data_IF_932794286946
#
_entry.id   IF_932794286946
#
_cell.length_a   1.000
_cell.length_b   1.000
_cell.length_c   1.000
_cell.angle_alpha   90.00
_cell.angle_beta   90.00
_cell.angle_gamma   90.00
#
_symmetry.space_group_name_H-M   'P 1'
#
loop_
_entity.id
_entity.type
_entity.pdbx_description
1 polymer ?
2 non-polymer ?
3 non-polymer ?
4 non-polymer ?
5 water ?
#
# COMPACT_ATOMS: atom_id res chain seq x y z
N UNK A 1 15.80 13.05 6.20
CA UNK A 1 16.38 14.25 6.88
C UNK A 1 15.29 15.17 7.47
N UNK A 2 14.19 15.35 6.74
CA UNK A 2 13.06 16.18 7.21
C UNK A 2 12.69 15.90 8.66
N UNK A 3 12.72 16.95 9.48
CA UNK A 3 12.45 16.84 10.90
C UNK A 3 10.96 16.90 11.19
N UNK A 4 10.56 16.42 12.37
CA UNK A 4 9.17 16.53 12.80
C UNK A 4 8.87 17.97 13.18
N UNK A 5 9.78 18.59 13.94
CA UNK A 5 9.65 19.99 14.35
C UNK A 5 9.61 20.89 13.13
N UNK A 6 10.36 20.50 12.11
CA UNK A 6 10.41 21.21 10.84
C UNK A 6 9.05 21.18 10.17
N UNK A 7 8.28 20.12 10.43
CA UNK A 7 6.96 19.93 9.81
C UNK A 7 5.86 20.54 10.67
N UNK A 8 6.00 20.43 11.99
CA UNK A 8 5.07 21.05 12.92
C UNK A 8 5.05 22.58 12.80
N UNK A 9 6.20 23.14 12.43
CA UNK A 9 6.35 24.58 12.30
C UNK A 9 5.88 25.08 10.95
N UNK A 10 5.76 24.18 9.98
CA UNK A 10 5.12 24.51 8.70
C UNK A 10 3.61 24.55 8.91
N UNK A 11 3.13 23.57 9.67
CA UNK A 11 1.72 23.40 9.97
C UNK A 11 1.19 24.47 10.92
N UNK A 12 2.08 25.07 11.70
CA UNK A 12 1.70 26.12 12.64
C UNK A 12 1.38 27.43 11.95
N UNK A 13 1.96 27.62 10.77
CA UNK A 13 1.65 28.79 9.95
C UNK A 13 0.38 28.54 9.15
N UNK A 14 -0.20 27.36 9.32
CA UNK A 14 -1.45 27.00 8.66
C UNK A 14 -2.63 27.67 9.35
N UNK A 15 -3.55 28.18 8.56
CA UNK A 15 -4.86 28.58 9.04
C UNK A 15 -5.69 27.37 9.51
N UNK A 16 -5.70 27.15 10.82
CA UNK A 16 -6.34 25.96 11.40
C UNK A 16 -7.85 25.87 11.19
N UNK A 17 -8.44 26.91 10.61
CA UNK A 17 -9.87 26.94 10.34
C UNK A 17 -10.18 26.41 8.94
N UNK A 18 -9.14 26.27 8.12
CA UNK A 18 -9.30 25.92 6.71
C UNK A 18 -8.42 24.76 6.25
N UNK A 19 -8.24 23.77 7.13
CA UNK A 19 -7.41 22.61 6.80
C UNK A 19 -8.04 21.79 5.68
N UNK A 20 -7.30 21.61 4.59
CA UNK A 20 -7.76 20.79 3.48
C UNK A 20 -7.01 19.45 3.46
N UNK A 21 -7.55 18.49 2.72
CA UNK A 21 -6.87 17.22 2.54
C UNK A 21 -6.46 17.13 1.07
N UNK A 22 -5.17 16.91 0.84
CA UNK A 22 -4.68 16.81 -0.53
C UNK A 22 -4.12 15.41 -0.83
N UNK A 23 -4.10 15.07 -2.11
CA UNK A 23 -3.45 13.85 -2.55
C UNK A 23 -3.29 13.87 -4.06
N UNK A 24 -2.50 12.93 -4.58
CA UNK A 24 -2.32 12.81 -6.01
C UNK A 24 -3.48 12.03 -6.61
N UNK A 25 -3.96 12.49 -7.75
CA UNK A 25 -5.09 11.85 -8.41
C UNK A 25 -4.72 10.53 -9.03
N UNK A 26 -4.65 9.48 -8.21
CA UNK A 26 -4.37 8.13 -8.67
C UNK A 26 -4.36 7.17 -7.49
N UNK A 27 -4.18 5.89 -7.79
CA UNK A 27 -4.01 4.86 -6.76
C UNK A 27 -5.25 4.56 -5.89
N UNK A 28 -5.53 5.44 -4.94
CA UNK A 28 -6.65 5.27 -4.01
C UNK A 28 -7.30 6.61 -3.71
N UNK A 29 -7.13 7.58 -4.59
CA UNK A 29 -7.49 8.96 -4.28
C UNK A 29 -8.99 9.23 -4.34
N UNK A 30 -9.72 8.42 -5.08
CA UNK A 30 -11.17 8.57 -5.18
C UNK A 30 -11.88 8.48 -3.83
N UNK A 31 -11.49 7.54 -2.97
CA UNK A 31 -12.10 7.41 -1.63
C UNK A 31 -11.37 8.21 -0.57
N UNK A 32 -10.08 8.50 -0.80
CA UNK A 32 -9.36 9.46 0.02
C UNK A 32 -10.05 10.83 -0.05
N UNK A 33 -10.39 11.25 -1.27
CA UNK A 33 -11.01 12.54 -1.49
C UNK A 33 -12.52 12.52 -1.18
N UNK A 34 -13.21 11.45 -1.55
CA UNK A 34 -14.60 11.26 -1.14
C UNK A 34 -14.73 11.20 0.36
N UNK A 35 -13.87 10.40 1.00
CA UNK A 35 -13.91 10.27 2.44
C UNK A 35 -13.68 11.58 3.16
N UNK A 36 -12.80 12.41 2.60
CA UNK A 36 -12.54 13.75 3.13
C UNK A 36 -13.78 14.65 3.05
N UNK A 37 -14.40 14.74 1.88
CA UNK A 37 -15.62 15.53 1.72
C UNK A 37 -16.68 15.12 2.74
N UNK A 38 -16.86 13.80 2.91
CA UNK A 38 -17.85 13.23 3.83
C UNK A 38 -17.58 13.66 5.27
N UNK A 39 -16.31 13.94 5.58
CA UNK A 39 -15.93 14.36 6.93
C UNK A 39 -15.90 15.88 7.10
N UNK A 40 -16.25 16.60 6.05
CA UNK A 40 -16.37 18.06 6.11
C UNK A 40 -15.25 18.83 5.44
N UNK A 41 -14.19 18.14 5.01
CA UNK A 41 -13.05 18.79 4.40
C UNK A 41 -13.29 19.28 2.98
N UNK A 42 -12.60 20.36 2.63
CA UNK A 42 -12.38 20.74 1.24
C UNK A 42 -11.15 19.97 0.74
N UNK A 43 -11.17 19.53 -0.52
CA UNK A 43 -10.17 18.60 -1.00
C UNK A 43 -9.34 19.13 -2.16
N UNK A 44 -8.06 18.77 -2.18
CA UNK A 44 -7.15 19.17 -3.26
C UNK A 44 -6.62 17.93 -4.01
N UNK A 45 -6.80 17.94 -5.32
CA UNK A 45 -6.32 16.84 -6.13
C UNK A 45 -5.20 17.27 -7.07
N UNK A 46 -4.00 16.71 -6.88
CA UNK A 46 -2.96 16.88 -7.89
C UNK A 46 -3.25 15.97 -9.10
N UNK A 47 -3.47 16.58 -10.24
CA UNK A 47 -3.81 15.84 -11.45
C UNK A 47 -3.07 16.39 -12.69
N UNK A 48 -3.38 15.85 -13.87
CA UNK A 48 -2.79 16.36 -15.11
C UNK A 48 -3.74 16.12 -16.26
N UNK A 49 -3.49 16.80 -17.37
CA UNK A 49 -4.35 16.64 -18.55
C UNK A 49 -4.30 15.20 -19.00
N UNK A 50 -5.45 14.69 -19.44
CA UNK A 50 -5.56 13.30 -19.88
C UNK A 50 -5.79 12.30 -18.76
N UNK A 51 -5.61 12.75 -17.52
CA UNK A 51 -5.74 11.90 -16.35
C UNK A 51 -6.66 12.47 -15.27
N UNK A 52 -7.44 13.50 -15.64
CA UNK A 52 -8.21 14.26 -14.66
C UNK A 52 -9.70 14.00 -14.68
N UNK A 53 -10.17 13.36 -15.76
CA UNK A 53 -11.58 13.06 -15.97
C UNK A 53 -12.28 12.28 -14.84
N UNK A 54 -11.64 11.23 -14.31
CA UNK A 54 -12.29 10.45 -13.26
C UNK A 54 -12.62 11.32 -12.04
N UNK A 55 -11.73 12.25 -11.71
CA UNK A 55 -11.89 13.13 -10.54
C UNK A 55 -12.87 14.27 -10.78
N UNK A 56 -13.06 14.62 -12.06
CA UNK A 56 -14.04 15.66 -12.43
C UNK A 56 -15.44 15.10 -12.47
N UNK A 57 -15.57 13.86 -12.96
CA UNK A 57 -16.89 13.29 -13.13
C UNK A 57 -17.41 12.65 -11.84
N UNK A 58 -16.51 12.31 -10.95
CA UNK A 58 -16.92 11.77 -9.67
C UNK A 58 -17.16 12.89 -8.64
N UNK A 59 -16.81 14.13 -9.03
CA UNK A 59 -17.08 15.37 -8.28
C UNK A 59 -16.45 15.35 -6.89
N UNK A 60 -15.23 14.85 -6.82
CA UNK A 60 -14.66 14.44 -5.56
C UNK A 60 -13.58 15.42 -5.10
N UNK A 61 -13.20 16.34 -5.99
CA UNK A 61 -12.16 17.32 -5.71
C UNK A 61 -12.68 18.74 -5.86
N UNK A 62 -12.39 19.59 -4.88
CA UNK A 62 -12.83 20.98 -4.93
C UNK A 62 -11.82 21.85 -5.65
N UNK A 63 -10.54 21.56 -5.45
CA UNK A 63 -9.49 22.31 -6.10
C UNK A 63 -8.52 21.37 -6.83
N UNK A 64 -8.20 21.70 -8.07
CA UNK A 64 -7.18 20.97 -8.82
C UNK A 64 -5.85 21.73 -8.88
N UNK A 65 -4.76 21.01 -8.64
CA UNK A 65 -3.42 21.49 -8.96
C UNK A 65 -2.90 20.69 -10.14
N UNK A 66 -2.99 21.24 -11.34
CA UNK A 66 -2.46 20.61 -12.55
C UNK A 66 -0.94 20.69 -12.66
N UNK A 67 -0.30 19.53 -12.82
CA UNK A 67 1.13 19.49 -13.14
C UNK A 67 1.31 19.08 -14.60
N UNK A 68 2.51 19.31 -15.13
CA UNK A 68 2.81 18.90 -16.51
C UNK A 68 2.92 17.39 -16.61
N UNK A 69 3.63 16.81 -15.65
CA UNK A 69 3.68 15.36 -15.44
C UNK A 69 3.71 15.14 -13.95
N UNK A 70 3.22 14.00 -13.48
CA UNK A 70 3.13 13.74 -12.04
C UNK A 70 4.51 13.82 -11.39
N UNK A 71 5.55 13.80 -12.20
CA UNK A 71 6.91 13.88 -11.67
C UNK A 71 7.17 15.27 -11.07
N UNK A 72 6.43 16.28 -11.53
CA UNK A 72 6.59 17.65 -11.06
C UNK A 72 6.15 17.87 -9.61
N UNK A 73 5.48 16.88 -9.03
CA UNK A 73 4.91 17.04 -7.68
C UNK A 73 5.97 17.14 -6.60
N UNK A 74 7.24 16.97 -7.00
CA UNK A 74 8.36 17.22 -6.10
C UNK A 74 8.73 18.70 -6.14
N UNK A 75 8.43 19.35 -7.26
CA UNK A 75 8.80 20.74 -7.49
C UNK A 75 8.35 21.65 -6.37
N UNK A 76 9.26 22.53 -5.95
CA UNK A 76 8.99 23.43 -4.84
C UNK A 76 7.80 24.36 -5.12
N UNK A 77 7.45 24.51 -6.40
CA UNK A 77 6.30 25.31 -6.77
C UNK A 77 4.99 24.67 -6.28
N UNK A 78 4.90 23.36 -6.44
CA UNK A 78 3.69 22.62 -6.06
C UNK A 78 3.60 22.49 -4.55
N UNK A 79 4.75 22.32 -3.90
CA UNK A 79 4.81 22.34 -2.45
C UNK A 79 4.24 23.65 -1.89
N UNK A 80 4.46 24.74 -2.60
CA UNK A 80 3.99 26.06 -2.17
C UNK A 80 2.48 26.22 -2.27
N UNK A 81 1.92 25.86 -3.42
CA UNK A 81 0.47 25.85 -3.59
C UNK A 81 -0.21 25.02 -2.50
N UNK A 82 0.41 23.90 -2.13
CA UNK A 82 -0.15 23.01 -1.11
C UNK A 82 -0.12 23.62 0.26
N UNK A 83 0.97 24.32 0.57
CA UNK A 83 1.11 25.00 1.85
C UNK A 83 0.14 26.18 1.95
N UNK A 84 -0.10 26.86 0.83
CA UNK A 84 -0.96 28.03 0.82
C UNK A 84 -2.43 27.63 0.91
N UNK A 85 -2.69 26.34 0.68
CA UNK A 85 -4.04 25.82 0.73
C UNK A 85 -4.31 25.15 2.06
N UNK A 86 -3.29 25.15 2.93
CA UNK A 86 -3.39 24.53 4.25
C UNK A 86 -3.65 23.02 4.18
N UNK A 87 -3.11 22.38 3.14
CA UNK A 87 -3.33 20.96 2.87
C UNK A 87 -2.46 20.04 3.72
N UNK A 88 -3.09 19.03 4.32
CA UNK A 88 -2.37 17.86 4.79
C UNK A 88 -2.42 16.86 3.62
N UNK A 89 -1.25 16.36 3.22
CA UNK A 89 -1.17 15.40 2.12
C UNK A 89 -1.33 13.96 2.62
N UNK A 90 -2.17 13.18 1.94
CA UNK A 90 -2.33 11.77 2.27
C UNK A 90 -1.52 10.94 1.27
N UNK A 91 -0.47 10.27 1.76
CA UNK A 91 0.42 9.55 0.85
C UNK A 91 -0.17 8.23 0.40
N UNK A 92 0.23 7.81 -0.80
CA UNK A 92 -0.16 6.52 -1.31
C UNK A 92 0.84 6.02 -2.36
N UNK A 93 0.70 4.76 -2.76
CA UNK A 93 1.63 4.13 -3.69
C UNK A 93 2.12 4.99 -4.84
N UNK A 94 1.17 5.57 -5.58
CA UNK A 94 1.51 6.38 -6.76
C UNK A 94 2.22 7.67 -6.43
N UNK A 95 1.85 8.28 -5.32
CA UNK A 95 2.42 9.57 -4.92
C UNK A 95 3.90 9.40 -4.62
N UNK A 96 4.22 8.34 -3.89
CA UNK A 96 5.58 8.06 -3.51
C UNK A 96 6.45 7.79 -4.73
N UNK A 97 5.91 7.04 -5.70
CA UNK A 97 6.64 6.72 -6.91
C UNK A 97 6.93 7.95 -7.78
N UNK A 98 5.90 8.74 -8.07
CA UNK A 98 6.05 9.91 -8.93
C UNK A 98 6.86 11.03 -8.26
N UNK A 99 6.79 11.08 -6.94
CA UNK A 99 7.51 12.11 -6.21
C UNK A 99 8.94 11.65 -5.91
N UNK A 100 9.11 10.33 -5.82
CA UNK A 100 10.40 9.75 -5.47
C UNK A 100 10.58 9.72 -3.97
N UNK A 101 10.91 8.54 -3.45
CA UNK A 101 10.95 8.30 -2.01
C UNK A 101 12.06 9.05 -1.27
N UNK A 102 13.09 9.49 -2.01
CA UNK A 102 14.12 10.33 -1.40
C UNK A 102 13.62 11.76 -1.25
N UNK A 103 12.99 12.26 -2.31
CA UNK A 103 12.31 13.54 -2.26
C UNK A 103 11.25 13.58 -1.18
N UNK A 104 10.53 12.48 -0.99
CA UNK A 104 9.53 12.40 0.07
C UNK A 104 10.18 12.57 1.43
N UNK A 105 11.31 11.90 1.65
CA UNK A 105 11.92 11.81 2.98
C UNK A 105 12.67 13.06 3.45
N UNK A 106 13.08 13.93 2.51
CA UNK A 106 13.84 15.13 2.90
C UNK A 106 13.74 16.34 1.97
N UNK A 107 12.90 16.27 0.94
CA UNK A 107 12.75 17.37 0.00
C UNK A 107 11.27 17.80 -0.16
N UNK A 108 10.35 17.09 0.50
CA UNK A 108 8.92 17.39 0.35
C UNK A 108 8.35 18.02 1.62
N UNK A 109 8.40 19.36 1.67
CA UNK A 109 8.07 20.11 2.88
C UNK A 109 6.59 20.48 3.00
N UNK A 110 5.74 19.46 2.90
CA UNK A 110 4.30 19.63 3.11
C UNK A 110 3.91 18.61 4.17
N UNK A 111 3.08 19.02 5.15
CA UNK A 111 2.59 18.08 6.16
C UNK A 111 1.94 16.84 5.54
N UNK A 112 2.13 15.70 6.17
CA UNK A 112 1.77 14.42 5.56
C UNK A 112 1.17 13.53 6.61
N UNK A 113 0.00 12.95 6.32
CA UNK A 113 -0.61 12.00 7.23
C UNK A 113 0.21 10.69 7.30
N UNK A 114 0.51 10.24 8.51
CA UNK A 114 1.30 9.02 8.71
C UNK A 114 2.73 9.26 9.17
N UNK A 115 3.44 8.17 9.44
CA UNK A 115 4.86 8.19 9.81
C UNK A 115 5.73 8.18 8.57
N UNK A 116 6.28 9.35 8.23
CA UNK A 116 7.08 9.56 7.03
C UNK A 116 8.27 8.60 6.89
N UNK A 117 8.98 8.39 8.00
CA UNK A 117 10.18 7.56 8.01
C UNK A 117 9.88 6.12 7.56
N UNK A 118 8.71 5.61 7.96
CA UNK A 118 8.40 4.20 7.78
C UNK A 118 8.03 3.82 6.35
N UNK A 119 7.94 4.82 5.47
CA UNK A 119 7.65 4.55 4.08
C UNK A 119 8.86 3.88 3.40
N UNK A 120 10.04 4.04 4.00
CA UNK A 120 11.25 3.39 3.51
C UNK A 120 11.22 1.90 3.81
N UNK A 121 10.62 1.54 4.94
CA UNK A 121 10.58 0.15 5.37
C UNK A 121 9.69 -0.76 4.53
N UNK A 122 8.81 -0.16 3.72
CA UNK A 122 7.98 -0.95 2.82
C UNK A 122 8.64 -1.04 1.46
N UNK A 123 9.55 -0.12 1.19
CA UNK A 123 10.21 -0.04 -0.11
C UNK A 123 11.33 -1.05 -0.25
N UNK A 124 12.00 -1.36 0.87
CA UNK A 124 13.13 -2.26 0.87
C UNK A 124 12.78 -3.62 1.43
N UNK A 125 13.00 -4.65 0.62
CA UNK A 125 12.65 -6.03 0.98
C UNK A 125 13.36 -6.52 2.24
N UNK A 126 14.54 -5.96 2.51
CA UNK A 126 15.31 -6.31 3.71
C UNK A 126 14.70 -5.72 4.98
N UNK A 127 14.33 -4.44 4.91
CA UNK A 127 13.63 -3.76 6.01
C UNK A 127 12.27 -4.40 6.25
N UNK A 128 11.52 -4.56 5.16
CA UNK A 128 10.21 -5.20 5.20
C UNK A 128 10.29 -6.59 5.84
N UNK A 129 11.21 -7.42 5.36
CA UNK A 129 11.41 -8.77 5.91
C UNK A 129 11.90 -8.76 7.33
N UNK A 130 12.79 -7.81 7.64
CA UNK A 130 13.28 -7.59 9.00
C UNK A 130 12.09 -7.35 9.93
N UNK A 131 11.28 -6.35 9.60
CA UNK A 131 10.09 -6.00 10.37
C UNK A 131 9.12 -7.16 10.58
N UNK A 132 8.74 -7.83 9.49
CA UNK A 132 7.76 -8.92 9.58
C UNK A 132 8.30 -10.10 10.37
N UNK A 133 9.59 -10.37 10.20
CA UNK A 133 10.27 -11.44 10.92
C UNK A 133 10.38 -11.08 12.42
N UNK A 134 10.80 -9.85 12.71
CA UNK A 134 10.95 -9.42 14.09
C UNK A 134 9.61 -9.20 14.81
N UNK A 135 8.57 -8.84 14.05
CA UNK A 135 7.23 -8.70 14.63
C UNK A 135 6.65 -10.06 14.99
N UNK A 136 7.26 -11.12 14.46
CA UNK A 136 6.83 -12.47 14.75
C UNK A 136 5.81 -12.99 13.77
N UNK A 137 5.86 -12.51 12.53
CA UNK A 137 4.87 -12.94 11.54
C UNK A 137 5.38 -14.04 10.62
N UNK A 138 4.49 -14.95 10.24
CA UNK A 138 4.82 -15.97 9.24
C UNK A 138 5.04 -15.35 7.87
N UNK A 139 6.19 -15.70 7.27
CA UNK A 139 6.56 -15.24 5.94
C UNK A 139 6.99 -16.44 5.09
N UNK A 140 7.01 -16.29 3.76
CA UNK A 140 7.54 -17.39 2.93
C UNK A 140 9.00 -17.69 3.27
N UNK A 141 9.38 -18.96 3.19
CA UNK A 141 10.78 -19.35 3.40
C UNK A 141 11.64 -18.75 2.28
N UNK A 142 12.79 -18.19 2.66
CA UNK A 142 13.67 -17.54 1.68
C UNK A 142 14.75 -18.50 1.15
N UNK A 143 15.23 -18.25 -0.06
CA UNK A 143 16.27 -19.07 -0.68
C UNK A 143 17.44 -18.24 -1.20
N UNK A 144 18.63 -18.52 -0.67
CA UNK A 144 19.81 -17.72 -1.01
C UNK A 144 20.18 -17.83 -2.49
N UNK A 145 20.10 -19.05 -3.03
CA UNK A 145 20.44 -19.25 -4.45
C UNK A 145 19.61 -20.36 -5.10
N UNK A 146 19.59 -20.36 -6.45
CA UNK A 146 18.90 -21.39 -7.23
C UNK A 146 19.24 -22.82 -6.82
N UNK A 147 20.44 -23.03 -6.28
CA UNK A 147 20.86 -24.36 -5.84
C UNK A 147 20.21 -24.80 -4.53
N UNK A 148 19.55 -23.87 -3.85
CA UNK A 148 18.93 -24.18 -2.57
C UNK A 148 17.48 -24.63 -2.73
N UNK A 149 16.97 -24.52 -3.97
CA UNK A 149 15.60 -24.86 -4.31
C UNK A 149 15.29 -26.34 -4.11
N UNK A 150 14.32 -26.63 -3.23
CA UNK A 150 13.94 -28.00 -2.89
C UNK A 150 12.42 -28.19 -2.89
N UNK A 151 11.71 -27.25 -3.50
CA UNK A 151 10.26 -27.31 -3.57
C UNK A 151 9.80 -26.35 -4.64
N UNK A 152 8.51 -26.05 -4.68
CA UNK A 152 8.02 -25.03 -5.59
C UNK A 152 8.33 -23.66 -4.99
N UNK A 153 8.93 -22.80 -5.81
CA UNK A 153 9.27 -21.47 -5.37
C UNK A 153 8.71 -20.46 -6.36
N UNK A 154 8.63 -19.21 -5.94
CA UNK A 154 8.30 -18.15 -6.87
C UNK A 154 9.50 -17.23 -6.88
N UNK A 155 9.83 -16.68 -8.04
CA UNK A 155 11.03 -15.86 -8.14
C UNK A 155 10.72 -14.45 -8.60
N UNK A 156 11.10 -13.47 -7.78
CA UNK A 156 10.77 -12.08 -8.02
C UNK A 156 12.01 -11.23 -8.33
N UNK A 157 11.86 -10.28 -9.25
CA UNK A 157 12.91 -9.33 -9.58
C UNK A 157 12.34 -7.92 -9.50
N UNK A 158 12.97 -7.05 -8.69
CA UNK A 158 12.57 -5.65 -8.51
C UNK A 158 12.44 -4.88 -9.82
N UNK A 165 7.76 -10.71 -15.67
CA UNK A 165 8.85 -10.46 -14.73
C UNK A 165 8.83 -11.35 -13.49
N UNK A 166 8.17 -12.50 -13.59
CA UNK A 166 8.02 -13.42 -12.48
C UNK A 166 7.97 -14.84 -13.05
N UNK A 167 8.42 -15.82 -12.29
CA UNK A 167 8.23 -17.21 -12.69
C UNK A 167 8.24 -18.20 -11.53
N UNK A 168 7.72 -19.40 -11.80
CA UNK A 168 7.66 -20.46 -10.80
C UNK A 168 8.67 -21.55 -11.20
N UNK A 169 9.34 -22.12 -10.19
CA UNK A 169 10.27 -23.20 -10.43
C UNK A 169 10.10 -24.26 -9.36
N UNK A 170 10.27 -25.52 -9.74
CA UNK A 170 10.25 -26.65 -8.78
C UNK A 170 11.61 -27.36 -8.65
N UNK A 171 12.63 -26.82 -9.31
CA UNK A 171 14.00 -27.35 -9.22
C UNK A 171 15.01 -26.30 -9.66
N UNK A 172 16.28 -26.51 -9.32
CA UNK A 172 17.38 -25.67 -9.78
C UNK A 172 17.42 -25.61 -11.31
N UNK A 173 17.27 -26.77 -11.93
CA UNK A 173 17.27 -26.87 -13.39
C UNK A 173 16.17 -26.04 -14.02
N UNK A 174 14.95 -26.17 -13.51
CA UNK A 174 13.83 -25.40 -14.04
C UNK A 174 14.08 -23.90 -13.90
N UNK A 175 14.67 -23.50 -12.78
CA UNK A 175 15.05 -22.10 -12.56
C UNK A 175 15.83 -21.52 -13.75
N UNK A 176 16.92 -22.19 -14.14
CA UNK A 176 17.75 -21.65 -15.22
C UNK A 176 17.07 -21.72 -16.57
N UNK A 177 16.37 -22.82 -16.85
CA UNK A 177 15.64 -22.92 -18.10
C UNK A 177 14.69 -21.73 -18.26
N UNK A 178 13.98 -21.42 -17.18
CA UNK A 178 13.04 -20.30 -17.18
C UNK A 178 13.69 -18.92 -17.22
N UNK A 179 14.74 -18.74 -16.41
CA UNK A 179 15.51 -17.51 -16.47
C UNK A 179 16.01 -17.28 -17.89
N UNK A 180 16.54 -18.33 -18.52
CA UNK A 180 17.01 -18.29 -19.91
C UNK A 180 15.91 -17.87 -20.88
N UNK A 181 14.73 -18.43 -20.69
CA UNK A 181 13.59 -18.09 -21.53
C UNK A 181 13.29 -16.60 -21.42
N UNK A 182 13.16 -16.10 -20.19
CA UNK A 182 12.84 -14.69 -19.95
C UNK A 182 13.97 -13.76 -20.37
N UNK A 183 15.15 -14.33 -20.60
CA UNK A 183 16.31 -13.57 -21.07
C UNK A 183 16.27 -13.47 -22.58
N UNK A 184 16.17 -14.63 -23.25
CA UNK A 184 16.15 -14.69 -24.71
C UNK A 184 14.80 -14.23 -25.28
N UNK A 185 13.99 -13.58 -24.44
CA UNK A 185 12.72 -13.00 -24.88
C UNK A 185 12.69 -11.52 -24.58
N UNK A 186 13.79 -11.02 -24.02
CA UNK A 186 13.94 -9.60 -23.73
C UNK A 186 13.02 -9.09 -22.65
N UNK A 187 12.87 -9.87 -21.58
CA UNK A 187 12.05 -9.48 -20.45
C UNK A 187 12.94 -9.26 -19.22
N UNK A 188 14.04 -10.01 -19.17
CA UNK A 188 14.99 -9.88 -18.06
C UNK A 188 16.44 -9.80 -18.57
N UNK A 189 17.16 -8.81 -18.08
CA UNK A 189 18.58 -8.69 -18.38
C UNK A 189 19.36 -9.54 -17.39
N UNK A 190 20.63 -9.78 -17.68
CA UNK A 190 21.49 -10.61 -16.84
C UNK A 190 21.66 -10.04 -15.43
N UNK A 191 21.37 -8.75 -15.29
CA UNK A 191 21.55 -8.05 -14.02
C UNK A 191 20.37 -8.27 -13.07
N UNK A 192 19.17 -8.40 -13.63
CA UNK A 192 17.99 -8.71 -12.82
C UNK A 192 18.12 -10.08 -12.18
N UNK A 193 18.44 -11.09 -13.00
CA UNK A 193 18.59 -12.46 -12.52
C UNK A 193 19.79 -12.63 -11.60
N UNK A 194 20.70 -11.65 -11.63
CA UNK A 194 21.86 -11.64 -10.74
C UNK A 194 21.43 -11.29 -9.32
N UNK A 195 20.22 -10.74 -9.19
CA UNK A 195 19.66 -10.36 -7.90
C UNK A 195 18.28 -10.97 -7.68
N UNK A 196 18.05 -12.14 -8.29
CA UNK A 196 16.78 -12.83 -8.20
C UNK A 196 16.41 -13.13 -6.75
N UNK A 197 15.19 -12.78 -6.36
CA UNK A 197 14.70 -13.11 -5.03
C UNK A 197 13.79 -14.34 -5.10
N UNK A 198 14.23 -15.40 -4.42
CA UNK A 198 13.58 -16.69 -4.50
C UNK A 198 12.95 -16.99 -3.16
N UNK A 199 11.66 -17.34 -3.18
CA UNK A 199 11.01 -17.73 -1.93
C UNK A 199 10.02 -18.85 -2.13
N UNK A 200 9.71 -19.52 -1.04
CA UNK A 200 8.67 -20.53 -1.00
C UNK A 200 7.41 -20.06 -1.73
N UNK A 201 6.86 -20.91 -2.60
CA UNK A 201 5.56 -20.64 -3.20
C UNK A 201 4.50 -21.07 -2.21
N UNK A 202 3.77 -20.11 -1.64
CA UNK A 202 2.70 -20.45 -0.71
C UNK A 202 1.41 -20.72 -1.48
N UNK A 203 0.84 -21.90 -1.28
CA UNK A 203 -0.37 -22.34 -1.96
C UNK A 203 -1.57 -22.13 -1.03
N UNK A 204 -2.44 -21.18 -1.37
CA UNK A 204 -3.53 -20.85 -0.48
C UNK A 204 -4.43 -19.72 -0.96
N UNK A 205 -5.32 -19.29 -0.09
CA UNK A 205 -6.25 -18.24 -0.42
C UNK A 205 -5.71 -16.84 -0.04
N UNK A 206 -5.77 -15.90 -0.98
CA UNK A 206 -5.33 -14.53 -0.80
C UNK A 206 -6.29 -13.66 0.03
N UNK A 207 -5.77 -13.16 1.14
CA UNK A 207 -6.42 -12.10 1.91
C UNK A 207 -5.47 -10.92 2.05
N UNK A 208 -5.77 -9.81 1.39
CA UNK A 208 -5.07 -8.58 1.67
C UNK A 208 -5.85 -7.84 2.75
N UNK A 209 -5.28 -7.83 3.95
CA UNK A 209 -5.99 -7.33 5.12
C UNK A 209 -5.63 -5.88 5.38
N UNK A 210 -6.65 -5.04 5.39
CA UNK A 210 -6.47 -3.61 5.57
C UNK A 210 -6.75 -3.21 7.02
N UNK A 211 -5.72 -2.69 7.68
CA UNK A 211 -5.83 -2.25 9.06
C UNK A 211 -5.69 -0.73 9.15
N UNK A 212 -6.16 -0.17 10.26
CA UNK A 212 -5.90 1.22 10.58
C UNK A 212 -5.43 1.29 12.02
N UNK A 213 -4.25 1.86 12.24
CA UNK A 213 -3.81 2.11 13.60
C UNK A 213 -4.12 3.55 13.98
N UNK A 214 -4.87 3.71 15.06
CA UNK A 214 -5.22 5.02 15.56
C UNK A 214 -4.30 5.38 16.72
N UNK A 215 -3.46 6.39 16.54
CA UNK A 215 -2.63 6.90 17.64
C UNK A 215 -3.47 7.65 18.68
N UNK A 216 -4.65 8.12 18.27
CA UNK A 216 -5.57 8.78 19.19
C UNK A 216 -6.20 7.78 20.12
N UNK A 217 -6.62 6.64 19.58
CA UNK A 217 -7.27 5.61 20.39
C UNK A 217 -6.33 4.52 20.85
N UNK A 218 -5.09 4.59 20.35
CA UNK A 218 -4.10 3.54 20.58
C UNK A 218 -4.69 2.17 20.29
N UNK A 219 -5.09 1.95 19.05
CA UNK A 219 -5.84 0.76 18.70
C UNK A 219 -5.62 0.39 17.24
N UNK A 220 -5.48 -0.91 16.98
CA UNK A 220 -5.47 -1.44 15.63
C UNK A 220 -6.88 -1.86 15.28
N UNK A 221 -7.38 -1.38 14.15
CA UNK A 221 -8.75 -1.64 13.68
C UNK A 221 -8.70 -2.46 12.39
N UNK A 222 -9.67 -3.34 12.19
CA UNK A 222 -9.85 -4.01 10.90
C UNK A 222 -10.88 -3.27 10.04
N UNK A 223 -10.47 -2.84 8.85
CA UNK A 223 -11.33 -2.04 7.98
C UNK A 223 -11.92 -2.82 6.83
N UNK A 224 -11.14 -3.73 6.27
CA UNK A 224 -11.59 -4.57 5.17
C UNK A 224 -10.54 -5.53 4.60
N UNK A 225 -10.94 -6.25 3.55
CA UNK A 225 -10.09 -7.25 2.91
C UNK A 225 -10.45 -7.38 1.45
N UNK A 226 -9.43 -7.62 0.62
CA UNK A 226 -9.62 -7.96 -0.78
C UNK A 226 -8.67 -9.09 -1.22
N UNK A 227 -8.97 -9.67 -2.38
CA UNK A 227 -8.00 -10.49 -3.07
C UNK A 227 -7.61 -9.81 -4.38
N UNK A 228 -6.35 -9.94 -4.76
CA UNK A 228 -5.85 -9.36 -6.00
C UNK A 228 -6.44 -10.02 -7.23
N UNK A 229 -6.54 -9.22 -8.30
CA UNK A 229 -6.98 -9.69 -9.60
C UNK A 229 -5.83 -9.32 -10.53
N UNK A 230 -5.03 -10.33 -10.90
CA UNK A 230 -3.78 -10.06 -11.60
C UNK A 230 -3.74 -10.62 -13.02
N UNK A 231 -3.11 -9.88 -13.92
CA UNK A 231 -2.98 -10.29 -15.31
C UNK A 231 -1.48 -10.50 -15.58
N UNK A 232 -1.11 -11.54 -16.34
CA UNK A 232 -2.06 -12.39 -17.06
C UNK A 232 -2.54 -13.60 -16.27
N UNK A 233 -2.01 -13.77 -15.06
CA UNK A 233 -2.17 -15.03 -14.33
C UNK A 233 -3.61 -15.48 -14.10
N UNK A 234 -4.48 -14.55 -13.72
CA UNK A 234 -5.85 -14.90 -13.41
C UNK A 234 -6.67 -15.16 -14.69
N UNK A 235 -6.12 -14.72 -15.82
CA UNK A 235 -6.62 -15.12 -17.13
C UNK A 235 -5.97 -16.40 -17.65
N UNK A 236 -4.69 -16.60 -17.33
CA UNK A 236 -3.99 -17.83 -17.69
C UNK A 236 -4.63 -19.09 -17.06
N UNK A 237 -4.95 -19.01 -15.77
CA UNK A 237 -5.51 -20.17 -15.08
C UNK A 237 -6.99 -20.39 -15.35
N UNK A 238 -7.59 -19.50 -16.13
CA UNK A 238 -8.98 -19.68 -16.53
C UNK A 238 -9.05 -20.46 -17.85
N UNK A 239 -7.90 -20.77 -18.42
CA UNK A 239 -7.82 -21.61 -19.62
C UNK A 239 -7.75 -23.06 -19.17
N UNK A 240 -8.56 -23.94 -19.77
CA UNK A 240 -8.49 -25.37 -19.41
C UNK A 240 -7.07 -25.97 -19.52
N UNK A 241 -6.75 -26.88 -18.63
CA UNK A 241 -5.41 -27.48 -18.54
C UNK A 241 -4.89 -28.02 -19.89
N UNK A 242 -5.75 -28.74 -20.61
CA UNK A 242 -5.39 -29.30 -21.93
C UNK A 242 -4.94 -28.22 -22.92
N UNK A 243 -5.66 -27.10 -22.93
CA UNK A 243 -5.32 -26.00 -23.81
C UNK A 243 -4.07 -25.24 -23.35
N UNK A 244 -3.90 -25.07 -22.04
CA UNK A 244 -2.71 -24.42 -21.52
C UNK A 244 -1.43 -25.13 -21.97
N UNK A 245 -1.47 -26.46 -22.03
CA UNK A 245 -0.31 -27.27 -22.41
C UNK A 245 0.03 -27.11 -23.89
N UNK A 246 -0.98 -26.77 -24.69
CA UNK A 246 -0.77 -26.46 -26.10
C UNK A 246 -0.25 -25.05 -26.33
N UNK A 247 -0.10 -24.27 -25.27
CA UNK A 247 0.35 -22.89 -25.40
C UNK A 247 1.79 -22.71 -24.91
N UNK A 248 2.46 -21.73 -25.49
CA UNK A 248 3.77 -21.34 -24.98
C UNK A 248 3.61 -19.99 -24.28
N UNK A 249 3.15 -20.03 -23.03
CA UNK A 249 2.76 -18.82 -22.34
C UNK A 249 3.30 -18.80 -20.92
N UNK A 250 3.92 -17.69 -20.54
CA UNK A 250 4.41 -17.51 -19.18
C UNK A 250 3.44 -16.67 -18.36
N UNK A 251 3.32 -16.97 -17.06
CA UNK A 251 2.50 -16.16 -16.18
C UNK A 251 3.13 -14.81 -15.85
N UNK A 252 2.31 -13.78 -15.83
CA UNK A 252 2.73 -12.50 -15.24
C UNK A 252 1.78 -12.18 -14.09
N UNK A 253 2.17 -11.23 -13.25
CA UNK A 253 1.42 -10.95 -12.02
C UNK A 253 1.15 -9.47 -11.86
N UNK A 254 0.63 -8.85 -12.92
CA UNK A 254 0.40 -7.42 -12.95
C UNK A 254 -0.95 -7.08 -12.31
N UNK A 255 -0.94 -6.32 -11.22
CA UNK A 255 -2.17 -5.90 -10.56
C UNK A 255 -3.07 -5.13 -11.51
N UNK A 256 -4.30 -5.63 -11.68
CA UNK A 256 -5.26 -4.93 -12.54
C UNK A 256 -6.52 -4.53 -11.78
N UNK A 257 -6.69 -5.07 -10.58
CA UNK A 257 -7.93 -4.82 -9.85
C UNK A 257 -8.07 -5.68 -8.62
N UNK A 258 -9.24 -5.61 -8.00
CA UNK A 258 -9.47 -6.30 -6.73
C UNK A 258 -10.88 -6.83 -6.56
N UNK A 259 -10.99 -7.84 -5.72
CA UNK A 259 -12.23 -8.54 -5.51
C UNK A 259 -12.41 -8.62 -4.00
N UNK A 260 -13.63 -8.36 -3.51
CA UNK A 260 -13.93 -8.46 -2.07
C UNK A 260 -14.02 -9.88 -1.52
N UNK A 261 -13.56 -10.04 -0.29
CA UNK A 261 -13.56 -11.34 0.35
C UNK A 261 -13.73 -11.11 1.85
N UNK A 262 -14.27 -12.10 2.56
CA UNK A 262 -14.33 -12.05 4.00
C UNK A 262 -13.61 -13.29 4.49
N UNK A 263 -12.95 -13.20 5.63
CA UNK A 263 -12.28 -14.37 6.18
C UNK A 263 -13.25 -15.16 7.06
N UNK A 264 -12.90 -16.42 7.33
CA UNK A 264 -13.59 -17.27 8.29
C UNK A 264 -13.50 -16.60 9.66
N UNK A 265 -14.62 -16.46 10.36
CA UNK A 265 -14.61 -15.59 11.55
C UNK A 265 -13.68 -16.08 12.67
N UNK A 266 -13.55 -17.39 12.83
CA UNK A 266 -12.61 -17.95 13.82
C UNK A 266 -11.14 -17.57 13.58
N UNK A 267 -10.85 -16.97 12.42
CA UNK A 267 -9.47 -16.59 12.11
C UNK A 267 -9.19 -15.11 12.43
N UNK A 268 -10.21 -14.42 12.93
CA UNK A 268 -10.05 -13.00 13.23
C UNK A 268 -9.10 -12.72 14.40
N UNK A 269 -9.13 -13.59 15.44
CA UNK A 269 -8.11 -13.47 16.49
C UNK A 269 -6.67 -13.53 15.96
N UNK A 270 -6.41 -14.40 14.99
CA UNK A 270 -5.09 -14.42 14.32
C UNK A 270 -4.89 -13.11 13.55
N UNK A 271 -5.94 -12.65 12.87
CA UNK A 271 -5.87 -11.43 12.05
C UNK A 271 -5.48 -10.19 12.85
N UNK A 272 -6.09 -10.03 14.02
CA UNK A 272 -5.82 -8.85 14.87
C UNK A 272 -4.45 -8.96 15.55
N UNK A 273 -4.12 -10.14 16.06
CA UNK A 273 -2.79 -10.39 16.64
C UNK A 273 -1.67 -10.06 15.66
N UNK A 274 -1.89 -10.34 14.37
CA UNK A 274 -0.90 -10.00 13.34
C UNK A 274 -0.69 -8.50 13.24
N UNK A 275 -1.79 -7.75 13.22
CA UNK A 275 -1.73 -6.29 13.18
C UNK A 275 -1.16 -5.71 14.47
N UNK A 276 -1.62 -6.22 15.61
CA UNK A 276 -1.08 -5.84 16.91
C UNK A 276 0.44 -6.01 16.97
N UNK A 277 0.91 -7.20 16.58
CA UNK A 277 2.34 -7.53 16.62
C UNK A 277 3.16 -6.64 15.71
N UNK A 278 2.69 -6.49 14.48
CA UNK A 278 3.32 -5.61 13.50
C UNK A 278 3.44 -4.19 14.04
N UNK A 279 2.39 -3.73 14.71
CA UNK A 279 2.35 -2.37 15.22
C UNK A 279 3.27 -2.20 16.44
N UNK A 280 3.27 -3.18 17.33
CA UNK A 280 4.15 -3.17 18.51
C UNK A 280 5.65 -3.21 18.15
N UNK A 281 6.00 -3.86 17.04
CA UNK A 281 7.41 -3.92 16.63
C UNK A 281 7.83 -2.67 15.88
N UNK A 282 6.93 -2.11 15.07
CA UNK A 282 7.23 -0.91 14.28
C UNK A 282 7.43 0.34 15.17
N UNK A 283 6.81 0.32 16.35
CA UNK A 283 7.02 1.39 17.33
C UNK A 283 8.47 1.41 17.79
N UNK A 284 9.04 0.23 18.02
CA UNK A 284 10.44 0.09 18.42
C UNK A 284 11.39 0.41 17.27
N UNK A 285 11.15 -0.17 16.11
CA UNK A 285 12.07 -0.06 14.99
C UNK A 285 12.04 1.29 14.28
N UNK A 286 10.84 1.86 14.10
CA UNK A 286 10.73 3.15 13.41
C UNK A 286 9.72 4.09 14.09
N UNK A 287 10.10 4.65 15.26
CA UNK A 287 9.19 5.50 16.03
C UNK A 287 8.62 6.67 15.22
N UNK A 288 7.33 7.00 15.42
CA UNK A 288 6.38 6.38 16.36
C UNK A 288 5.75 5.05 15.91
N UNK A 289 6.11 4.56 14.73
CA UNK A 289 5.61 3.26 14.26
C UNK A 289 4.65 3.36 13.08
N UNK A 290 3.66 2.47 13.06
CA UNK A 290 2.61 2.51 12.04
C UNK A 290 1.60 3.60 12.39
N UNK A 291 1.30 4.47 11.43
CA UNK A 291 0.32 5.52 11.69
C UNK A 291 -0.77 5.48 10.63
N UNK A 292 -1.99 5.14 11.04
CA UNK A 292 -3.09 5.05 10.10
C UNK A 292 -3.16 3.74 9.34
N UNK A 293 -3.45 3.82 8.03
CA UNK A 293 -3.69 2.63 7.20
C UNK A 293 -2.45 1.76 6.93
N UNK A 294 -2.59 0.44 7.09
CA UNK A 294 -1.57 -0.52 6.65
C UNK A 294 -2.20 -1.86 6.25
N UNK A 295 -1.54 -2.55 5.33
CA UNK A 295 -2.06 -3.79 4.75
C UNK A 295 -1.07 -4.94 4.91
N UNK A 296 -1.56 -6.06 5.42
CA UNK A 296 -0.82 -7.32 5.33
C UNK A 296 -1.38 -8.13 4.18
N UNK A 297 -0.56 -8.37 3.17
CA UNK A 297 -0.98 -9.18 2.02
C UNK A 297 -0.54 -10.63 2.24
N UNK A 298 -1.50 -11.48 2.55
CA UNK A 298 -1.20 -12.82 3.01
C UNK A 298 -1.85 -13.93 2.18
N UNK A 299 -1.45 -15.15 2.45
CA UNK A 299 -2.05 -16.32 1.83
C UNK A 299 -2.37 -17.27 2.95
N UNK A 300 -3.57 -17.83 2.93
CA UNK A 300 -3.99 -18.74 3.98
C UNK A 300 -3.81 -20.18 3.48
N UNK A 301 -2.91 -20.91 4.13
CA UNK A 301 -2.69 -22.29 3.75
C UNK A 301 -3.75 -23.21 4.35
N UNK A 302 -3.68 -24.48 3.98
CA UNK A 302 -4.67 -25.45 4.41
C UNK A 302 -4.65 -25.69 5.92
N UNK A 303 -3.58 -25.26 6.58
CA UNK A 303 -3.52 -25.36 8.04
C UNK A 303 -4.05 -24.11 8.73
N UNK A 304 -4.78 -23.30 7.96
CA UNK A 304 -5.42 -22.08 8.46
C UNK A 304 -4.41 -21.14 9.08
N UNK A 305 -3.27 -20.99 8.42
CA UNK A 305 -2.24 -20.07 8.86
C UNK A 305 -2.08 -19.05 7.78
N UNK A 306 -2.13 -17.77 8.17
CA UNK A 306 -1.90 -16.69 7.25
C UNK A 306 -0.40 -16.41 7.12
N UNK A 307 0.10 -16.49 5.90
CA UNK A 307 1.50 -16.22 5.62
C UNK A 307 1.60 -14.93 4.82
N UNK A 308 2.39 -13.98 5.32
CA UNK A 308 2.47 -12.66 4.71
C UNK A 308 3.65 -12.56 3.73
N UNK A 309 3.35 -12.25 2.46
CA UNK A 309 4.39 -12.17 1.44
C UNK A 309 4.70 -10.73 1.06
N UNK A 310 3.93 -9.81 1.62
CA UNK A 310 4.06 -8.40 1.28
C UNK A 310 3.33 -7.58 2.34
N UNK A 311 3.67 -6.30 2.41
CA UNK A 311 2.98 -5.38 3.30
C UNK A 311 3.09 -3.98 2.74
N UNK A 312 2.16 -3.12 3.13
CA UNK A 312 2.26 -1.71 2.80
C UNK A 312 2.27 -0.92 4.10
N UNK A 313 2.98 0.21 4.12
CA UNK A 313 3.08 1.02 5.33
C UNK A 313 2.20 2.27 5.20
N UNK A 314 1.39 2.27 4.14
CA UNK A 314 0.38 3.30 3.96
C UNK A 314 -0.87 2.65 3.35
N UNK A 315 -1.76 3.46 2.79
CA UNK A 315 -2.98 2.92 2.22
C UNK A 315 -2.65 2.07 0.99
N UNK A 316 -3.30 0.91 0.89
CA UNK A 316 -3.07 -0.07 -0.17
C UNK A 316 -4.21 -0.03 -1.20
N UNK A 317 -3.88 -0.27 -2.47
CA UNK A 317 -4.85 -0.18 -3.57
C UNK A 317 -6.12 -0.98 -3.38
N UNK A 318 -6.05 -2.04 -2.59
CA UNK A 318 -7.19 -2.92 -2.37
C UNK A 318 -8.35 -2.29 -1.61
N UNK A 319 -8.12 -1.13 -0.99
CA UNK A 319 -9.17 -0.44 -0.24
C UNK A 319 -10.24 0.08 -1.19
N UNK A 320 -9.90 0.11 -2.47
CA UNK A 320 -10.83 0.51 -3.51
C UNK A 320 -12.00 -0.46 -3.61
N UNK A 321 -11.81 -1.71 -3.20
CA UNK A 321 -12.87 -2.70 -3.30
C UNK A 321 -14.02 -2.36 -2.35
N UNK A 322 -13.75 -1.57 -1.31
CA UNK A 322 -14.80 -1.11 -0.39
C UNK A 322 -14.95 0.44 -0.27
N UNK A 323 -14.95 1.15 -1.40
CA UNK A 323 -15.12 2.61 -1.37
C UNK A 323 -16.53 3.02 -0.87
N UNK A 324 -17.49 2.09 -0.97
CA UNK A 324 -18.84 2.32 -0.51
C UNK A 324 -19.06 1.60 0.80
N UNK A 325 -17.95 1.29 1.46
CA UNK A 325 -17.97 0.57 2.72
C UNK A 325 -17.92 -0.94 2.50
N UNK A 326 -17.65 -1.69 3.57
CA UNK A 326 -17.62 -3.14 3.43
C UNK A 326 -18.17 -3.84 4.65
N UNK A 327 -18.19 -5.18 4.62
CA UNK A 327 -18.72 -5.96 5.76
C UNK A 327 -18.07 -5.68 7.12
N UNK A 328 -16.76 -5.42 7.15
CA UNK A 328 -16.08 -5.09 8.41
C UNK A 328 -16.18 -3.61 8.78
N UNK A 329 -16.05 -2.69 7.81
CA UNK A 329 -16.11 -1.26 8.11
C UNK A 329 -17.50 -0.85 8.64
N UNK A 330 -18.49 -1.66 8.30
CA UNK A 330 -19.88 -1.47 8.70
C UNK A 330 -20.16 -1.69 10.19
N UNK A 331 -19.40 -2.59 10.82
CA UNK A 331 -19.72 -3.06 12.16
C UNK A 331 -19.61 -1.95 13.21
N UNK A 332 -18.60 -1.10 13.09
CA UNK A 332 -18.39 0.05 13.95
C UNK A 332 -19.62 0.93 14.22
N UNK A 333 -20.25 1.43 13.16
CA UNK A 333 -21.36 2.36 13.32
C UNK A 333 -22.47 2.20 12.30
N UNK A 334 -22.52 1.05 11.63
CA UNK A 334 -23.52 0.81 10.59
C UNK A 334 -23.42 1.76 9.40
N UNK A 335 -22.22 2.22 9.12
CA UNK A 335 -22.02 3.20 8.04
C UNK A 335 -21.26 2.60 6.84
N UNK A 336 -21.45 3.18 5.65
CA UNK A 336 -20.65 2.87 4.46
C UNK A 336 -19.23 3.47 4.53
N UNK A 337 -18.43 3.03 5.51
CA UNK A 337 -17.15 3.65 5.81
C UNK A 337 -15.99 3.11 4.94
N UNK A 338 -15.35 3.99 4.17
CA UNK A 338 -14.13 3.63 3.46
C UNK A 338 -12.88 3.93 4.25
N UNK A 339 -11.75 3.39 3.80
CA UNK A 339 -10.47 3.73 4.40
C UNK A 339 -10.21 5.22 4.26
N UNK A 340 -10.46 5.78 3.08
CA UNK A 340 -10.32 7.21 2.86
C UNK A 340 -11.04 8.04 3.92
N UNK A 341 -12.28 7.67 4.24
CA UNK A 341 -13.05 8.36 5.25
C UNK A 341 -12.55 8.13 6.68
N UNK A 342 -12.01 6.93 6.93
CA UNK A 342 -11.40 6.61 8.23
C UNK A 342 -10.15 7.44 8.49
N UNK A 343 -9.41 7.73 7.43
CA UNK A 343 -8.23 8.59 7.49
C UNK A 343 -8.64 10.04 7.79
N UNK A 344 -9.55 10.57 6.99
CA UNK A 344 -10.10 11.91 7.18
C UNK A 344 -10.70 12.11 8.57
N UNK A 345 -11.33 11.09 9.13
CA UNK A 345 -11.91 11.21 10.46
C UNK A 345 -10.83 11.39 11.53
N UNK A 346 -9.70 10.71 11.34
CA UNK A 346 -8.60 10.80 12.28
C UNK A 346 -7.98 12.19 12.19
N UNK A 347 -7.86 12.70 10.97
CA UNK A 347 -7.40 14.06 10.79
C UNK A 347 -8.35 15.06 11.49
N UNK A 348 -9.66 14.80 11.40
CA UNK A 348 -10.68 15.65 12.00
C UNK A 348 -10.61 15.64 13.53
N UNK A 349 -10.67 14.45 14.12
CA UNK A 349 -10.58 14.28 15.56
C UNK A 349 -9.30 14.86 16.16
N UNK A 350 -8.17 14.72 15.44
CA UNK A 350 -6.90 15.23 15.92
C UNK A 350 -6.87 16.76 15.91
N UNK A 351 -7.41 17.37 14.86
CA UNK A 351 -7.57 18.83 14.85
C UNK A 351 -8.46 19.32 16.00
N UNK A 352 -9.51 18.55 16.32
CA UNK A 352 -10.46 18.93 17.37
C UNK A 352 -9.92 18.72 18.78
N UNK A 353 -8.96 17.80 18.93
CA UNK A 353 -8.42 17.46 20.23
C UNK A 353 -7.04 18.06 20.43
N UNK A 354 -6.58 18.81 19.44
CA UNK A 354 -5.25 19.41 19.45
C UNK A 354 -4.16 18.34 19.62
N UNK A 355 -4.14 17.38 18.70
CA UNK A 355 -3.25 16.24 18.76
C UNK A 355 -2.78 15.92 17.37
N UNK A 356 -2.61 16.95 16.56
CA UNK A 356 -2.17 16.78 15.19
C UNK A 356 -0.74 16.20 15.15
N UNK A 357 -0.02 16.32 16.27
CA UNK A 357 1.35 15.83 16.37
C UNK A 357 1.40 14.31 16.49
N UNK A 358 0.25 13.69 16.70
CA UNK A 358 0.22 12.23 16.77
C UNK A 358 0.02 11.61 15.38
N UNK A 359 -0.28 12.43 14.38
CA UNK A 359 -0.73 11.91 13.10
C UNK A 359 -0.03 12.47 11.87
N UNK A 360 0.75 13.52 12.04
CA UNK A 360 1.46 14.09 10.87
C UNK A 360 2.98 14.04 11.03
N UNK A 361 3.70 14.18 9.92
CA UNK A 361 5.16 14.21 9.91
C UNK A 361 5.68 14.61 8.55
X LIG B 1 -14.93 15.93 -18.53
X LIG B 1 -14.89 17.36 -18.27
X LIG B 1 -16.29 15.56 -18.93
X LIG B 1 -13.99 15.60 -19.61
X LIG B 1 -14.57 15.19 -17.33
X LIG C 1 -0.69 -0.53 -3.05
X LIG D 1 -4.66 -0.25 3.63
X LIG E 1 4.38 -9.18 -5.01
X LIG E 1 3.37 -8.28 -4.35
X LIG E 1 5.02 -8.62 -6.25
X LIG E 1 5.28 -9.86 -4.02
X LIG E 1 3.55 -10.43 -5.60
X LIG E 1 2.83 -10.34 -6.81
X LIG E 1 1.85 -11.50 -6.77
X LIG E 1 2.56 -12.74 -6.84
X LIG E 1 1.09 -11.55 -5.45
X LIG E 1 -0.08 -10.71 -5.44
X LIG E 1 0.76 -13.02 -5.32
X LIG E 1 -0.47 -13.31 -5.98
X LIG E 1 1.92 -13.71 -6.01
X LIG E 1 2.86 -14.12 -4.95
X LIG E 1 3.73 -13.30 -4.34
X LIG E 1 4.44 -13.95 -3.37
X LIG E 1 4.00 -15.22 -3.37
X LIG E 1 4.33 -16.45 -2.62
X LIG E 1 5.28 -16.44 -1.65
X LIG E 1 3.65 -17.58 -2.92
X LIG E 1 2.70 -17.60 -3.87
X LIG E 1 2.35 -16.52 -4.60
X LIG E 1 2.95 -15.33 -4.39
X LIG F 1 0.01 2.71 -10.22
X LIG F 1 0.99 1.95 -11.08
X LIG F 1 0.28 4.20 -10.16
X LIG F 1 -1.44 2.38 -10.49
X LIG F 1 0.23 2.18 -8.71
X LIG F 1 1.50 2.24 -8.06
X LIG F 1 1.76 0.92 -7.32
X LIG F 1 0.80 0.68 -6.28
X LIG F 1 1.73 -0.30 -8.23
X LIG F 1 3.06 -0.66 -8.62
X LIG F 1 1.11 -1.41 -7.39
X LIG F 1 2.10 -2.23 -6.77
X LIG F 1 0.36 -0.68 -6.30
X LIG F 1 -1.09 -0.75 -6.61
X LIG F 1 -1.76 0.14 -7.37
X LIG F 1 -3.06 -0.19 -7.47
X LIG F 1 -3.25 -1.31 -6.75
X LIG F 1 -4.40 -2.19 -6.45
X LIG F 1 -5.64 -1.90 -6.94
X LIG F 1 -4.17 -3.27 -5.67
X LIG F 1 -2.96 -3.56 -5.18
X LIG F 1 -1.86 -2.81 -5.43
X LIG F 1 -1.95 -1.69 -6.19
#
# INVERSE_FOLDING_TARGET
>A
MISKDEILEIFDKYNKDEITIATLGSHTSLHILKGAKLEGFSTVCITMKGRDVPYKRFKVADKFIYVDNFSDIKNEEIQEKLRELNSIVVPHGSFIAYCGLDNVENSFLVPMFGNRRILRWESERSLEGKLLREAGLRVPKKYESPEDIDGTVIVKFPGARGGRGYFIASSTEEFYKKAEDLKKRGILTDEDIANAHIEEYVVGTNFCIHYFYSPLKDEVELLGMDKRYESNIDGLVRIPAKDQLEMNINPSYVITGNIPVVIRESLLPQVFEMGDKLVAKAKELVPPGMIGPFCLQSLCNENLELVVFEMSARVDGGTNSFMNGGPYSFLYNGEPLSMGQRIAREIKMALQLDMIDKIIS
>B hetero
1 SO4 S O1 O2 O3 O4
>C hetero
1 CL CL
>D hetero
1 CL CL
>E hetero
1 AMP P O1P O2P O3P O5' C5' C4' O4' C3' O3' C2' O2' C1' N9 C8 N7 C5 C6 N6 N1 C2 N3 C4
>F hetero
1 AMP P O1P O2P O3P O5' C5' C4' O4' C3' O3' C2' O2' C1' N9 C8 N7 C5 C6 N6 N1 C2 N3 C4
#
